data_IF_725650186280
#
_entry.id   IF_725650186280
#
_cell.length_a   1.000
_cell.length_b   1.000
_cell.length_c   1.000
_cell.angle_alpha   90.00
_cell.angle_beta   90.00
_cell.angle_gamma   90.00
#
_symmetry.space_group_name_H-M   'P 1'
#
loop_
_entity.id
_entity.type
_entity.pdbx_description
1 polymer ?
#
# COMPACT_ATOMS: atom_id res chain seq x y z
N UNK A 1 -10.19 -3.33 11.11
CA UNK A 1 -10.39 -1.96 11.32
C UNK A 1 -9.77 -1.66 12.30
N UNK A 2 -10.41 -1.18 13.93
CA UNK A 2 -9.58 -0.98 15.23
C UNK A 2 -8.67 -1.46 15.51
N UNK A 3 -8.06 -3.09 15.53
CA UNK A 3 -7.10 -3.72 15.85
C UNK A 3 -5.86 -3.41 14.71
N UNK A 4 -6.53 -3.66 13.45
CA UNK A 4 -5.92 -3.02 12.12
C UNK A 4 -4.50 -1.74 12.60
N UNK A 5 -5.98 -0.54 12.63
CA UNK A 5 -5.06 0.78 12.49
C UNK A 5 -4.22 0.65 14.11
N UNK A 6 -4.73 0.38 14.91
CA UNK A 6 -4.18 0.39 16.19
C UNK A 6 -2.74 -0.32 16.37
N UNK A 7 -2.34 -1.69 15.20
CA UNK A 7 -1.04 -2.30 14.90
C UNK A 7 -0.33 -1.59 14.15
N UNK A 8 -0.98 -1.26 12.89
CA UNK A 8 -0.36 -0.12 12.50
C UNK A 8 0.50 0.74 12.83
N UNK A 9 -0.23 2.06 13.82
CA UNK A 9 0.61 3.03 14.74
C UNK A 9 1.68 2.51 15.49
N UNK A 10 1.53 1.58 16.20
CA UNK A 10 2.34 1.04 16.86
C UNK A 10 3.83 0.55 16.17
N UNK A 11 3.60 0.36 14.97
CA UNK A 11 4.67 -0.86 14.08
C UNK A 11 5.34 0.51 13.47
N UNK A 12 4.20 1.48 13.08
CA UNK A 12 5.19 3.08 12.55
C UNK A 12 5.82 3.77 13.44
N UNK A 13 5.26 4.40 14.56
CA UNK A 13 5.56 4.74 15.81
C UNK A 13 6.41 4.80 16.57
N UNK A 14 6.24 3.36 17.00
CA UNK A 14 6.96 2.99 18.50
C UNK A 14 8.11 1.91 17.87
N UNK A 15 9.73 2.55 17.68
CA UNK A 15 10.59 2.20 17.45
C UNK A 15 11.14 0.79 18.38
N UNK A 16 11.02 1.43 19.43
CA UNK A 16 11.70 0.21 20.59
C UNK A 16 10.33 -1.36 20.18
N UNK A 17 9.42 -1.26 20.16
CA UNK A 17 8.53 -1.92 19.93
C UNK A 17 8.90 -3.17 18.17
N UNK A 18 9.52 -2.57 17.63
CA UNK A 18 9.68 -2.44 15.89
C UNK A 18 10.81 -3.35 16.04
N UNK A 19 12.01 -2.49 16.88
CA UNK A 19 13.17 -2.83 16.74
C UNK A 19 13.06 -4.66 17.97
N UNK A 20 12.78 -4.88 18.92
CA UNK A 20 12.01 -5.76 19.68
C UNK A 20 11.82 -7.18 19.03
N UNK A 21 13.00 -8.19 19.23
CA UNK A 21 12.51 -9.62 18.76
C UNK A 21 12.62 -10.28 20.12
N UNK A 22 11.37 -11.32 19.71
CA UNK A 22 10.73 -11.92 18.47
C UNK A 22 9.27 -10.59 18.38
N UNK A 23 8.52 -9.88 19.64
CA UNK A 23 7.95 -9.20 19.41
C UNK A 23 7.27 -8.58 17.84
N UNK A 24 8.65 -7.78 17.85
CA UNK A 24 7.80 -7.57 16.09
C UNK A 24 7.48 -8.05 15.01
N UNK A 25 7.99 -9.53 15.09
CA UNK A 25 7.51 -10.31 14.50
C UNK A 25 6.53 -10.90 14.63
N UNK A 26 5.76 -11.01 15.99
CA UNK A 26 4.46 -11.18 16.34
C UNK A 26 3.45 -10.32 16.00
N UNK A 27 3.84 -9.02 16.14
CA UNK A 27 2.83 -7.77 15.97
C UNK A 27 2.49 -7.72 14.28
N UNK A 28 3.74 -7.84 13.80
CA UNK A 28 3.81 -8.40 11.88
C UNK A 28 2.92 -9.37 11.42
N UNK A 29 3.01 -10.65 12.26
CA UNK A 29 2.05 -11.48 11.95
C UNK A 29 0.47 -10.94 12.21
N UNK A 30 0.67 -10.57 13.03
CA UNK A 30 -1.00 -10.21 13.37
C UNK A 30 -1.88 -9.20 12.81
N UNK A 31 -0.95 -7.98 12.45
CA UNK A 31 -0.72 -7.37 11.72
C UNK A 31 -1.50 -7.75 10.43
N UNK A 32 -0.54 -8.69 9.46
CA UNK A 32 -0.71 -9.09 8.56
C UNK A 32 -2.33 -10.03 8.40
N UNK A 33 -2.43 -10.94 9.37
CA UNK A 33 -3.60 -11.42 9.62
C UNK A 33 -4.82 -10.73 9.79
N UNK A 34 -4.93 -9.75 10.50
CA UNK A 34 -5.84 -9.05 10.63
C UNK A 34 -6.39 -8.46 8.93
N UNK A 35 -5.56 -7.57 8.36
CA UNK A 35 -5.19 -7.47 7.43
C UNK A 35 -6.12 -7.92 6.35
N UNK A 36 -5.40 -9.17 5.98
CA UNK A 36 -5.88 -10.33 5.41
C UNK A 36 -7.48 -10.58 5.40
N UNK A 37 -7.79 -10.64 6.56
CA UNK A 37 -9.25 -10.75 6.76
C UNK A 37 -10.16 -9.38 6.50
N UNK A 38 -9.67 -7.96 6.59
CA UNK A 38 -10.28 -7.10 6.06
C UNK A 38 -10.53 -7.60 4.31
N UNK A 39 -9.42 -7.52 3.61
CA UNK A 39 -8.79 -7.65 2.70
C UNK A 39 -9.80 -8.56 2.00
N UNK A 40 -9.87 -9.85 2.51
CA UNK A 40 -10.91 -11.04 2.00
C UNK A 40 -11.98 -10.36 2.32
N UNK A 41 -12.69 -9.41 3.49
CA UNK A 41 -14.06 -9.40 3.18
C UNK A 41 -14.29 -8.18 2.38
N UNK A 42 -13.83 -7.48 2.13
CA UNK A 42 -13.77 -6.37 0.35
C UNK A 42 -14.08 -7.36 -0.52
N UNK A 43 -13.24 -8.04 -0.85
CA UNK A 43 -12.82 -9.28 -1.73
C UNK A 43 -14.31 -9.87 -2.36
N UNK A 44 -14.60 -10.17 -0.83
CA UNK A 44 -16.12 -10.63 -1.28
C UNK A 44 -17.28 -10.24 -1.33
N UNK A 45 -17.51 -8.78 -1.38
CA UNK A 45 -18.26 -8.20 -2.60
C UNK A 45 -18.20 -8.16 -3.67
N UNK A 46 -16.86 -8.36 -3.93
CA UNK A 46 -16.72 -8.75 -6.18
C UNK A 46 -16.96 -10.01 -6.55
N UNK A 47 -16.82 -10.18 -8.13
CA UNK A 47 -17.03 -11.43 -8.85
C UNK A 47 -15.52 -11.93 -8.56
N UNK A 48 -15.23 -13.50 -8.64
CA UNK A 48 -14.53 -14.20 -9.00
C UNK A 48 -13.64 -13.85 -9.79
N UNK A 49 -14.48 -13.84 -10.75
CA UNK A 49 -13.32 -12.95 -12.05
C UNK A 49 -12.29 -11.80 -11.83
N UNK A 50 -13.15 -11.20 -11.92
CA UNK A 50 -12.86 -9.15 -11.05
C UNK A 50 -11.69 -9.13 -9.69
N UNK A 51 -11.82 -10.66 -8.58
CA UNK A 51 -10.79 -10.38 -7.94
C UNK A 51 -9.99 -11.12 -8.75
N UNK A 52 -9.78 -12.00 -9.53
CA UNK A 52 -8.40 -13.17 -10.27
C UNK A 52 -7.84 -11.97 -11.08
N UNK A 53 -8.61 -11.29 -11.98
CA UNK A 53 -8.15 -10.06 -12.70
C UNK A 53 -7.48 -9.00 -12.01
N UNK A 54 -7.89 -8.56 -11.02
CA UNK A 54 -7.20 -7.29 -10.42
C UNK A 54 -6.31 -7.87 -9.32
N UNK A 55 -5.65 -9.56 -9.23
CA UNK A 55 -4.76 -10.32 -8.84
C UNK A 55 -3.09 -10.30 -9.62
N UNK A 56 -4.11 -10.55 -11.06
CA UNK A 56 -3.16 -11.03 -11.87
C UNK A 56 -2.62 -9.18 -12.41
N UNK A 57 -3.40 -8.17 -12.47
CA UNK A 57 -2.58 -6.82 -12.54
C UNK A 57 -1.91 -6.56 -11.85
N UNK A 58 -2.42 -6.82 -10.46
CA UNK A 58 -0.75 -6.52 -9.33
C UNK A 58 -0.19 -6.95 -9.62
N UNK A 59 -0.33 -7.78 -9.62
CA UNK A 59 0.79 -8.95 -9.10
C UNK A 59 2.33 -8.45 -10.54
N UNK A 60 1.26 -8.30 -11.76
CA UNK A 60 2.59 -7.48 -13.18
C UNK A 60 3.18 -6.31 -12.58
N UNK A 61 1.65 -5.48 -11.98
CA UNK A 61 2.08 -4.01 -11.78
C UNK A 61 3.50 -3.63 -10.45
N UNK A 62 3.23 -4.69 -9.43
CA UNK A 62 4.20 -4.88 -8.44
C UNK A 62 5.52 -5.25 -9.17
N UNK A 63 5.67 -6.64 -9.59
CA UNK A 63 7.38 -6.93 -9.72
C UNK A 63 8.34 -5.71 -10.83
N UNK A 64 7.13 -5.61 -12.15
CA UNK A 64 7.17 -4.54 -13.47
C UNK A 64 8.00 -2.78 -12.10
N UNK A 65 7.60 -2.59 -11.01
CA UNK A 65 7.67 -1.55 -10.19
C UNK A 65 8.90 -1.56 -9.29
N UNK A 66 8.90 -2.73 -9.20
CA UNK A 66 10.19 -3.76 -8.07
C UNK A 66 11.30 -3.95 -8.97
N UNK A 67 11.15 -4.23 -9.89
CA UNK A 67 12.33 -4.25 -10.92
C UNK A 67 12.67 -2.80 -11.70
N UNK A 68 11.51 -2.02 -11.92
CA UNK A 68 11.94 -0.70 -12.28
C UNK A 68 13.00 -0.01 -11.48
N UNK A 69 12.21 -0.07 -10.08
CA UNK A 69 13.08 0.85 -8.89
C UNK A 69 14.54 0.20 -8.33
N UNK A 70 14.94 -1.13 -8.85
CA UNK A 70 16.01 -2.12 -9.13
C UNK A 70 16.60 -1.24 -9.89
N UNK A 71 16.81 -0.98 -11.33
CA UNK A 71 17.14 -0.08 -12.59
C UNK A 71 17.47 0.99 -12.44
N UNK A 72 16.39 1.63 -11.65
CA UNK A 72 16.71 3.18 -12.35
C UNK A 72 17.25 4.01 -11.92
N UNK A 73 18.25 5.13 -12.40
CA UNK A 73 18.82 6.21 -11.81
C UNK A 73 18.26 7.39 -11.40
N UNK A 74 17.20 7.53 -10.90
CA UNK A 74 16.26 8.42 -10.58
C UNK A 74 15.64 7.89 -9.22
N UNK A 75 16.14 8.80 -8.22
CA UNK A 75 16.06 9.06 -6.99
C UNK A 75 14.68 9.83 -6.20
N UNK A 76 13.81 8.38 -6.11
CA UNK A 76 12.49 8.82 -6.09
C UNK A 76 12.15 8.97 -4.24
N UNK A 77 13.39 8.50 -3.43
CA UNK A 77 13.25 8.78 -2.14
C UNK A 77 13.36 10.62 -2.14
N UNK A 78 14.02 11.69 -3.02
CA UNK A 78 13.92 13.27 -2.67
C UNK A 78 12.25 13.28 -2.49
N UNK A 79 11.56 12.37 -3.03
CA UNK A 79 10.05 13.48 -3.04
C UNK A 79 9.03 13.03 -2.23
N UNK A 80 9.82 11.91 -1.01
CA UNK A 80 8.87 12.13 0.47
C UNK A 80 7.84 12.88 1.00
N UNK A 81 8.46 14.49 0.99
CA UNK A 81 7.42 15.11 1.11
C UNK A 81 6.56 15.47 0.07
N UNK A 82 6.53 15.34 -0.74
CA UNK A 82 5.67 15.13 -2.08
C UNK A 82 4.47 13.98 -1.65
N UNK A 83 4.96 12.90 -1.70
CA UNK A 83 4.16 11.70 -1.08
C UNK A 83 3.64 12.42 -0.13
N UNK A 84 3.89 12.10 0.71
CA UNK A 84 3.44 11.99 2.13
C UNK A 84 2.23 13.31 2.11
N UNK A 85 2.15 14.52 1.39
CA UNK A 85 1.10 15.50 1.17
C UNK A 85 0.34 15.12 0.28
N UNK A 86 0.71 13.84 -0.84
CA UNK A 86 -0.55 13.06 -1.66
C UNK A 86 -1.42 12.14 -1.01
N UNK A 87 -0.53 11.37 0.09
CA UNK A 87 -0.92 10.68 0.75
C UNK A 87 -2.40 11.31 1.58
N UNK A 88 -2.17 12.25 1.91
CA UNK A 88 -2.68 13.49 3.19
C UNK A 88 -4.21 13.62 2.49
N UNK A 89 -3.96 14.34 1.70
CA UNK A 89 -4.95 14.69 0.30
C UNK A 89 -6.13 13.67 0.16
N UNK A 90 -5.12 12.37 -0.60
CA UNK A 90 -6.10 10.73 -0.90
C UNK A 90 -6.85 10.37 -0.04
N UNK A 91 -6.21 10.49 1.16
CA UNK A 91 -7.08 9.93 2.91
C UNK A 91 -8.08 10.78 3.31
N UNK A 92 -8.04 12.03 3.06
CA UNK A 92 -8.84 13.07 3.44
C UNK A 92 -9.84 12.97 2.71
N UNK A 93 -9.70 12.67 1.25
CA UNK A 93 -10.69 13.05 -0.03
C UNK A 93 -11.79 11.15 -0.31
N UNK A 94 -10.85 10.31 0.03
CA UNK A 94 -11.45 8.79 0.88
C UNK A 94 -12.87 9.50 1.78
N UNK A 95 -12.29 9.72 2.88
CA UNK A 95 -13.27 10.29 4.07
C UNK A 95 -14.67 11.10 3.31
N UNK A 96 -14.27 12.01 2.62
CA UNK A 96 -15.57 12.85 1.84
C UNK A 96 -15.90 11.86 0.84
N UNK A 97 -15.96 10.74 0.36
CA UNK A 97 -16.49 9.24 -0.34
C UNK A 97 -17.51 8.63 0.04
N UNK A 98 -17.28 8.34 1.74
CA UNK A 98 -18.56 8.39 2.44
C UNK A 98 -19.80 9.11 1.82
N UNK A 99 -19.61 10.30 2.08
CA UNK A 99 -20.81 10.93 1.60
C UNK A 99 -21.57 10.97 0.49
N UNK A 100 -20.41 10.75 -0.57
CA UNK A 100 -20.12 11.20 -2.20
C UNK A 100 -20.83 9.91 -3.07
N UNK A 101 -22.51 9.94 -3.41
CA UNK A 101 -22.37 8.52 -3.92
C UNK A 101 -22.28 8.34 -5.56
N UNK A 102 -21.32 8.72 -6.05
CA UNK A 102 -21.05 9.16 -7.78
C UNK A 102 -20.10 8.10 -7.90
N UNK A 103 -19.99 6.77 -9.09
CA UNK A 103 -19.48 6.10 -9.62
C UNK A 103 -17.93 6.34 -10.30
N UNK A 104 -18.57 7.17 -11.08
CA UNK A 104 -17.70 8.14 -11.62
C UNK A 104 -16.38 8.52 -10.95
N UNK A 105 -16.75 9.48 -9.65
CA UNK A 105 -15.79 9.94 -8.68
C UNK A 105 -15.33 8.49 -8.21
N UNK A 106 -15.69 7.63 -7.66
CA UNK A 106 -14.92 6.29 -7.30
C UNK A 106 -14.10 5.95 -7.95
N UNK A 107 -14.16 5.89 -9.46
CA UNK A 107 -13.34 5.38 -10.20
C UNK A 107 -12.08 6.52 -10.49
N UNK A 108 -12.78 7.34 -10.75
CA UNK A 108 -11.48 8.75 -10.39
C UNK A 108 -10.44 8.64 -9.19
N UNK A 109 -10.73 8.04 -8.50
CA UNK A 109 -10.10 8.20 -7.08
C UNK A 109 -9.73 6.62 -7.38
N UNK A 110 -10.12 5.54 -7.41
CA UNK A 110 -9.66 4.56 -7.18
C UNK A 110 -7.91 4.06 -8.81
N UNK A 111 -8.39 4.84 -9.59
CA UNK A 111 -7.45 4.97 -10.67
C UNK A 111 -6.30 6.44 -10.41
N UNK A 112 -6.53 7.37 -10.07
CA UNK A 112 -5.81 8.29 -9.01
C UNK A 112 -4.52 7.57 -7.79
N UNK A 113 -5.18 6.72 -7.01
CA UNK A 113 -4.82 5.78 -5.68
C UNK A 113 -3.79 4.69 -6.36
N UNK A 114 -4.33 3.88 -7.45
CA UNK A 114 -3.59 3.40 -8.11
C UNK A 114 -2.33 3.74 -8.83
N UNK A 115 -1.77 4.94 -8.91
CA UNK A 115 -0.90 5.32 -9.38
C UNK A 115 -0.44 5.87 -8.24
N UNK A 116 -0.73 6.64 -7.02
CA UNK A 116 -0.24 6.91 -6.11
C UNK A 116 0.57 6.09 -5.16
N UNK A 117 -0.31 4.23 -5.07
CA UNK A 117 0.62 3.71 -4.36
C UNK A 117 1.34 3.10 -5.49
N UNK A 118 1.49 2.70 -6.70
CA UNK A 118 2.54 2.19 -7.87
C UNK A 118 3.67 3.49 -7.33
N UNK A 119 3.19 4.76 -7.46
CA UNK A 119 4.75 5.62 -6.57
C UNK A 119 5.42 5.26 -5.60
N UNK A 120 4.22 5.30 -4.41
CA UNK A 120 4.76 4.79 -3.32
C UNK A 120 5.79 3.13 -3.44
N UNK A 121 4.82 1.76 -4.28
CA UNK A 121 6.24 1.27 -4.07
C UNK A 121 7.12 1.23 -4.56
N UNK A 122 7.31 1.90 -5.42
CA UNK A 122 9.09 2.18 -6.07
C UNK A 122 9.54 3.10 -4.85
N UNK A 123 8.84 4.06 -4.25
CA UNK A 123 9.64 4.90 -3.41
C UNK A 123 10.05 3.96 -2.37
N UNK A 124 9.53 2.96 -1.38
CA UNK A 124 9.65 2.34 -0.50
C UNK A 124 10.63 1.21 -1.00
N UNK A 125 10.07 0.48 -2.18
CA UNK A 125 11.18 -0.19 -2.81
C UNK A 125 12.91 0.14 -3.11
N UNK A 126 12.88 1.41 -3.51
CA UNK A 126 14.04 2.18 -3.24
C UNK A 126 14.64 2.96 -1.88
N UNK A 127 13.92 2.84 -0.87
CA UNK A 127 14.52 2.89 0.42
C UNK A 127 14.95 1.89 0.85
N UNK A 128 14.03 0.52 0.75
CA UNK A 128 14.91 -0.47 1.15
C UNK A 128 16.30 -0.88 0.76
N UNK A 129 16.27 -1.08 -0.70
CA UNK A 129 17.76 -1.05 -1.38
C UNK A 129 18.97 -0.92 -0.51
N UNK A 130 18.88 0.35 -0.33
CA UNK A 130 19.82 1.73 0.42
C UNK A 130 20.78 2.13 -0.86
N UNK A 131 22.14 2.51 -0.72
CA UNK A 131 22.87 2.92 -1.61
C UNK A 131 23.28 4.50 -1.37
N UNK A 132 23.39 4.98 -2.63
CA UNK A 132 23.68 6.62 -2.53
C UNK A 132 22.41 7.44 -2.62
N UNK A 133 21.05 6.79 -2.14
CA UNK A 133 20.07 7.48 -2.13
C UNK A 133 20.15 8.09 -0.60
N UNK A 134 19.97 8.79 0.02
CA UNK A 134 19.70 10.23 1.18
C UNK A 134 19.06 9.37 2.21
N UNK A 135 18.22 8.05 1.84
CA UNK A 135 17.05 7.85 3.26
C UNK A 135 17.36 6.61 2.76
N UNK A 136 18.17 5.82 3.24
CA UNK A 136 17.87 3.82 3.49
C UNK A 136 17.84 3.94 4.46
N UNK A 137 17.13 2.92 4.94
CA UNK A 137 16.49 2.39 6.26
C UNK A 137 17.30 1.59 6.54
N UNK A 138 17.45 1.72 8.40
CA UNK A 138 18.38 0.80 9.17
C UNK A 138 18.30 -0.98 8.70
N UNK A 139 19.30 -1.63 8.21
CA UNK A 139 18.77 -3.15 8.27
C UNK A 139 18.29 -3.69 9.32
N UNK A 140 18.29 -2.52 10.84
CA UNK A 140 17.64 -3.01 12.01
C UNK A 140 15.89 -2.61 12.27
N UNK A 141 15.44 -1.98 10.71
CA UNK A 141 14.05 -1.53 10.69
C UNK A 141 13.39 -2.23 9.36
N UNK A 142 13.74 -3.66 9.04
CA UNK A 142 13.04 -4.20 8.18
C UNK A 142 11.70 -4.52 8.20
N UNK A 143 11.37 -4.41 9.62
CA UNK A 143 9.82 -4.63 9.69
C UNK A 143 9.09 -3.55 9.05
N UNK A 144 9.88 -2.37 9.70
CA UNK A 144 8.80 -1.13 8.82
C UNK A 144 9.04 -0.91 7.47
N UNK A 145 10.00 -1.62 6.71
CA UNK A 145 10.29 -1.89 5.44
C UNK A 145 9.09 -2.74 4.77
N UNK A 146 9.08 -4.14 5.37
CA UNK A 146 8.05 -5.27 5.23
C UNK A 146 6.53 -4.55 6.00
N UNK A 147 6.48 -3.70 6.24
CA UNK A 147 4.71 -3.34 6.76
C UNK A 147 4.35 -2.30 5.52
N UNK A 148 5.71 -1.12 5.23
CA UNK A 148 4.97 -0.58 4.33
C UNK A 148 4.79 -0.92 2.72
N UNK A 149 5.48 -1.77 2.15
CA UNK A 149 5.84 -2.51 1.22
C UNK A 149 4.16 -3.53 0.80
N UNK A 150 4.01 -4.13 1.80
CA UNK A 150 2.83 -4.68 2.21
C UNK A 150 1.55 -3.68 1.97
N UNK A 151 1.38 -2.77 2.78
CA UNK A 151 0.82 -1.92 2.54
C UNK A 151 0.17 -1.25 1.12
N UNK A 152 1.63 -1.13 0.45
CA UNK A 152 1.28 -0.38 -1.01
C UNK A 152 0.70 -1.49 -1.23
N UNK A 153 0.73 -2.26 -1.52
CA UNK A 153 0.60 -3.55 -2.54
C UNK A 153 -0.76 -3.50 -1.91
N UNK A 154 -0.97 -4.19 -0.86
CA UNK A 154 -2.64 -4.21 -0.67
C UNK A 154 -3.65 -2.84 -0.97
N UNK A 155 -3.24 -1.77 -0.99
CA UNK A 155 -3.80 -0.71 -1.25
C UNK A 155 -3.81 -0.67 -2.85
N UNK A 156 -2.88 -0.86 -3.59
CA UNK A 156 -2.59 -0.74 -4.97
C UNK A 156 -3.54 -2.17 -5.58
N UNK A 157 -3.59 -3.63 -4.93
CA UNK A 157 -4.41 -4.27 -5.34
C UNK A 157 -6.01 -3.64 -5.03
N UNK A 158 -6.70 -3.03 -3.93
CA UNK A 158 -7.82 -2.46 -3.43
C UNK A 158 -8.34 -1.81 -4.93
N UNK A 159 -7.73 -0.56 -5.18
CA UNK A 159 -7.49 0.29 -6.05
C UNK A 159 -7.98 -0.38 -7.48
N UNK A 160 -7.04 -1.12 -7.91
CA UNK A 160 -7.60 -2.31 -8.98
C UNK A 160 -9.08 -2.72 -9.27
N UNK A 161 -8.87 -3.74 -8.02
CA UNK A 161 -10.16 -4.12 -7.89
C UNK A 161 -11.60 -3.49 -8.01
N UNK A 162 -11.06 -1.88 -7.14
CA UNK A 162 -12.15 -1.18 -7.53
C UNK A 162 -12.29 -0.78 -8.96
N UNK A 163 -11.33 -0.66 -9.91
CA UNK A 163 -11.19 -0.50 -11.05
C UNK A 163 -11.72 -1.47 -11.86
N UNK A 164 -11.50 -2.61 -12.31
CA UNK A 164 -12.09 -3.55 -12.31
C UNK A 164 -13.40 -3.90 -11.95
N UNK A 165 -14.24 -3.79 -10.88
CA UNK A 165 -15.01 -3.90 -10.38
C UNK A 165 -16.43 -2.74 -11.58
N UNK A 166 -16.14 -1.52 -11.12
CA UNK A 166 -16.66 -0.43 -12.09
C UNK A 166 -16.69 -1.11 -13.41
N UNK A 167 -15.83 -1.51 -13.99
CA UNK A 167 -15.42 -1.62 -15.70
C UNK A 167 -16.53 -2.57 -15.60
N UNK A 168 -16.96 -3.88 -15.08
CA UNK A 168 -17.76 -4.94 -15.44
C UNK A 168 -18.93 -4.74 -14.82
N UNK A 169 -19.65 -3.67 -14.45
CA UNK A 169 -20.15 -3.12 -13.97
C UNK A 169 -21.74 -3.34 -14.94
N UNK A 170 -21.51 -3.62 -16.28
CA UNK A 170 -22.97 -3.53 -17.32
C UNK A 170 -23.49 -4.84 -17.65
#
# INVERSE_FOLDING_TARGET
>A
MVITFVLMIVLACCESVRRSFPVNLILLMLFTVCESVLLGTVSSFYRVEEVMIAAGICTVVCLGLTLFAFQTKWDFTTMSGILFVCALVFMCFGFALIFIRSDIVRLVYACIGALLFSVYLVFDTQMMLGGNHKYSVSPEEYIFAALSLYVDIVNLFLMILQIVGYANKD
#
